data_IF_224922006317
#
_entry.id   IF_224922006317
#
_cell.length_a   1.000
_cell.length_b   1.000
_cell.length_c   1.000
_cell.angle_alpha   90.00
_cell.angle_beta   90.00
_cell.angle_gamma   90.00
#
_symmetry.space_group_name_H-M   'P 1'
#
loop_
_entity.id
_entity.type
_entity.pdbx_description
1 polymer ?
#
# COMPACT_ATOMS: atom_id res chain seq x y z
N UNK A 1 -3.69 9.08 -20.65
CA UNK A 1 -3.22 7.94 -20.86
C UNK A 1 -4.09 6.70 -19.67
N UNK A 2 -4.80 7.23 -18.73
CA UNK A 2 -5.39 6.77 -17.91
C UNK A 2 -7.13 6.44 -18.29
N UNK A 3 -7.46 6.84 -19.37
CA UNK A 3 -8.78 6.50 -19.90
C UNK A 3 -9.24 5.34 -19.75
N UNK A 4 -10.57 4.78 -19.15
CA UNK A 4 -11.07 3.28 -19.13
C UNK A 4 -10.52 2.50 -17.60
N UNK A 5 -9.55 3.10 -16.65
CA UNK A 5 -8.81 2.43 -15.55
C UNK A 5 -9.11 3.61 -14.48
N UNK A 6 -9.75 4.62 -14.62
CA UNK A 6 -10.25 5.50 -13.20
C UNK A 6 -10.74 5.36 -12.22
N UNK A 7 -12.05 4.20 -12.91
CA UNK A 7 -13.01 3.43 -11.82
C UNK A 7 -12.98 2.54 -12.02
N UNK A 8 -13.70 1.38 -11.21
CA UNK A 8 -14.24 0.58 -11.76
C UNK A 8 -15.50 0.26 -11.31
N UNK A 9 -16.79 -0.55 -11.95
CA UNK A 9 -17.95 -0.31 -11.70
C UNK A 9 -18.35 -1.20 -10.87
N UNK A 10 -17.78 -2.57 -10.13
CA UNK A 10 -17.81 -3.22 -9.11
C UNK A 10 -17.11 -2.41 -7.71
N UNK A 11 -16.35 -1.64 -8.17
CA UNK A 11 -15.14 -1.00 -6.78
C UNK A 11 -13.65 -1.38 -7.07
N UNK A 12 -13.35 -1.04 -6.23
CA UNK A 12 -11.79 -0.98 -5.97
C UNK A 12 -11.36 -2.51 -4.72
N UNK A 13 -10.26 -3.23 -5.19
CA UNK A 13 -9.94 -4.15 -4.64
C UNK A 13 -7.96 -4.44 -4.17
N UNK A 14 -7.88 -4.85 -3.23
CA UNK A 14 -6.78 -5.15 -2.52
C UNK A 14 -7.00 -6.50 -2.44
N UNK A 15 -5.40 -7.47 -2.36
CA UNK A 15 -5.46 -8.71 -2.18
C UNK A 15 -4.55 -8.81 -1.07
N UNK A 16 -4.63 -9.63 0.36
CA UNK A 16 -3.79 -9.95 1.21
C UNK A 16 -3.07 -11.52 0.89
N UNK A 17 -2.32 -11.37 1.30
CA UNK A 17 -1.48 -12.55 2.10
C UNK A 17 -0.35 -12.59 3.51
N UNK A 18 -0.38 -13.41 4.11
CA UNK A 18 0.70 -13.11 5.17
C UNK A 18 0.94 -14.74 5.51
N UNK A 19 2.13 -14.34 6.07
CA UNK A 19 3.14 -16.18 6.57
C UNK A 19 4.86 -15.49 7.53
N UNK A 20 4.99 -16.24 8.08
CA UNK A 20 6.21 -16.02 8.99
C UNK A 20 7.36 -15.67 7.95
N UNK A 21 8.66 -15.03 8.09
CA UNK A 21 9.49 -15.55 7.26
C UNK A 21 10.95 -14.35 8.39
N UNK A 22 11.79 -15.02 8.39
CA UNK A 22 12.76 -14.88 9.64
C UNK A 22 12.00 -14.20 10.94
N UNK A 23 11.23 -14.72 11.52
CA UNK A 23 11.06 -14.69 12.88
C UNK A 23 10.15 -13.03 12.93
N UNK A 24 9.81 -12.72 11.53
CA UNK A 24 8.53 -11.71 11.33
C UNK A 24 7.61 -12.09 10.97
N UNK A 25 6.07 -11.39 10.99
CA UNK A 25 5.28 -12.02 10.53
C UNK A 25 5.27 -10.89 9.13
N UNK A 26 5.06 -11.41 7.80
CA UNK A 26 4.92 -10.63 6.48
C UNK A 26 3.27 -10.32 6.30
N UNK A 27 2.83 -9.36 6.23
CA UNK A 27 1.54 -9.34 5.21
C UNK A 27 1.78 -8.68 4.14
N UNK A 28 1.57 -9.03 3.03
CA UNK A 28 1.74 -8.66 1.66
C UNK A 28 0.21 -7.96 1.49
N UNK A 29 0.28 -6.68 1.09
CA UNK A 29 -1.11 -5.97 0.33
C UNK A 29 -0.66 -5.91 -0.98
N UNK A 30 -1.50 -6.13 -1.80
CA UNK A 30 -1.10 -6.31 -3.20
C UNK A 30 -2.35 -5.90 -4.09
N UNK A 31 -1.97 -4.41 -5.06
CA UNK A 31 -3.44 -4.14 -5.73
C UNK A 31 -3.18 -4.52 -7.83
N UNK A 32 -3.74 -4.03 -8.37
CA UNK A 32 -3.87 -4.80 -9.39
C UNK A 32 -4.41 -3.67 -10.37
N UNK A 33 -3.94 -3.04 -11.38
CA UNK A 33 -4.13 -1.91 -12.49
C UNK A 33 -4.00 -2.69 -13.88
N UNK A 34 -5.20 -2.04 -14.59
CA UNK A 34 -5.41 -2.78 -15.86
C UNK A 34 -4.61 -1.87 -16.66
N UNK A 35 -3.67 -1.34 -16.29
CA UNK A 35 -2.51 -0.66 -16.95
C UNK A 35 -1.30 -0.03 -16.55
N UNK A 36 -0.14 -0.43 -16.85
CA UNK A 36 0.64 0.38 -16.27
C UNK A 36 1.39 1.46 -17.11
N UNK A 37 2.11 1.67 -16.33
CA UNK A 37 2.82 3.71 -16.96
C UNK A 37 4.00 3.97 -17.20
N UNK A 38 4.72 4.66 -17.97
CA UNK A 38 5.75 5.24 -18.09
C UNK A 38 6.18 6.82 -18.98
N UNK A 39 6.78 7.34 -18.15
CA UNK A 39 6.38 8.69 -17.65
C UNK A 39 4.87 9.43 -17.92
N UNK A 40 4.13 9.01 -17.55
CA UNK A 40 2.42 9.12 -17.67
C UNK A 40 2.06 8.66 -19.36
N UNK A 41 2.33 7.95 -19.84
CA UNK A 41 2.23 7.09 -21.17
C UNK A 41 2.19 5.99 -20.44
N UNK A 42 0.82 5.70 -20.71
CA UNK A 42 0.06 3.63 -20.48
C UNK A 42 1.67 3.13 -21.86
N UNK A 43 2.22 2.06 -20.98
CA UNK A 43 3.46 1.42 -21.58
C UNK A 43 3.19 0.18 -21.98
N UNK A 44 2.70 -0.76 -21.02
CA UNK A 44 2.17 -2.18 -20.47
C UNK A 44 0.68 -2.20 -20.09
N UNK A 45 -0.01 -3.34 -20.91
CA UNK A 45 -1.27 -4.07 -20.34
C UNK A 45 -0.92 -4.87 -19.10
N UNK A 46 -1.78 -4.71 -17.79
CA UNK A 46 -1.10 -5.34 -16.40
C UNK A 46 -0.22 -4.10 -15.56
N UNK A 47 -0.25 -3.91 -14.58
CA UNK A 47 0.74 -3.43 -13.52
C UNK A 47 0.09 -3.97 -12.17
N UNK A 48 0.79 -4.58 -11.85
CA UNK A 48 0.61 -5.19 -10.43
C UNK A 48 1.63 -4.19 -9.32
N UNK A 49 1.56 -3.90 -8.41
CA UNK A 49 1.76 -3.47 -7.18
C UNK A 49 1.72 -3.72 -5.83
N UNK A 50 2.63 -3.83 -4.90
CA UNK A 50 2.61 -4.48 -3.63
C UNK A 50 2.99 -3.71 -2.26
N UNK A 51 2.84 -4.01 -1.29
CA UNK A 51 3.82 -3.64 -0.18
C UNK A 51 3.60 -4.85 0.80
N UNK A 52 4.68 -4.77 1.66
CA UNK A 52 4.81 -6.01 2.88
C UNK A 52 4.78 -5.37 3.56
N UNK A 53 3.53 -5.35 4.68
CA UNK A 53 4.13 -4.65 6.31
C UNK A 53 4.67 -6.06 7.34
N UNK A 54 5.73 -5.51 7.63
CA UNK A 54 6.15 -6.21 8.93
C UNK A 54 6.18 -6.31 9.99
N UNK A 55 5.49 -7.32 10.67
CA UNK A 55 5.01 -7.06 12.26
C UNK A 55 5.74 -7.72 12.82
N UNK A 56 6.12 -7.74 14.76
CA UNK A 56 7.10 -8.46 14.90
C UNK A 56 6.09 -9.99 15.46
N UNK A 57 5.00 -9.80 15.70
CA UNK A 57 4.16 -11.13 16.20
C UNK A 57 2.72 -10.87 16.09
N UNK A 58 2.19 -11.58 15.47
CA UNK A 58 0.85 -11.21 15.10
C UNK A 58 -0.40 -12.05 16.59
N UNK A 59 0.10 -12.75 17.23
CA UNK A 59 -0.39 -12.94 18.30
C UNK A 59 -0.69 -12.64 19.86
N UNK A 60 -0.01 -11.38 19.37
CA UNK A 60 0.14 -10.02 20.85
C UNK A 60 -1.31 -9.23 20.34
N UNK A 61 -1.50 -8.28 21.93
CA UNK A 61 -2.63 -8.12 21.88
C UNK A 61 -2.38 -6.43 20.82
N UNK A 62 -1.18 -6.53 21.24
CA UNK A 62 -0.53 -4.89 20.51
C UNK A 62 0.67 -5.45 19.65
N UNK A 63 0.22 -5.83 18.51
CA UNK A 63 1.68 -6.19 17.39
C UNK A 63 2.16 -4.50 17.25
N UNK A 64 3.61 -4.83 16.94
CA UNK A 64 4.18 -3.56 16.41
C UNK A 64 4.21 -3.73 14.63
N UNK A 65 4.27 -2.70 14.19
CA UNK A 65 5.07 -2.64 12.44
C UNK A 65 6.39 -1.88 13.25
N UNK A 66 7.47 -3.65 12.64
CA UNK A 66 8.69 -3.40 12.28
C UNK A 66 9.16 -2.54 11.39
N UNK A 67 8.32 -2.62 10.27
CA UNK A 67 8.61 -2.36 8.89
C UNK A 67 7.81 -2.02 7.64
N UNK A 68 8.08 -1.59 6.84
CA UNK A 68 7.37 -1.27 5.48
C UNK A 68 7.83 -1.73 4.28
N UNK A 69 7.94 -2.23 3.66
CA UNK A 69 8.67 -2.66 1.83
C UNK A 69 7.82 -2.43 1.09
N UNK A 70 7.77 -1.46 -0.07
CA UNK A 70 7.02 -0.75 -0.84
C UNK A 70 7.61 -1.21 -2.55
N UNK A 71 6.85 -2.28 -2.96
CA UNK A 71 7.38 -2.28 -4.48
C UNK A 71 7.72 -0.83 -5.30
N UNK A 72 8.88 -1.52 -5.98
CA UNK A 72 9.42 0.10 -7.01
C UNK A 72 9.51 -0.76 -8.38
N UNK A 73 9.95 0.20 -9.16
CA UNK A 73 10.26 -0.18 -10.46
C UNK A 73 11.49 -1.44 -10.68
N UNK A 74 11.07 -2.40 -11.29
CA UNK A 74 11.99 -3.23 -12.15
C UNK A 74 12.07 -4.74 -11.10
N UNK A 75 10.66 -4.99 -10.08
CA UNK A 75 10.97 -5.84 -9.19
C UNK A 75 11.76 -5.61 -7.89
N UNK A 76 12.12 -4.26 -7.81
CA UNK A 76 12.62 -3.51 -6.35
C UNK A 76 11.73 -3.52 -5.28
N UNK A 77 12.30 -3.28 -4.00
CA UNK A 77 11.49 -2.40 -3.03
C UNK A 77 12.55 -1.49 -2.31
N UNK A 78 11.35 -0.77 -1.75
CA UNK A 78 12.08 0.63 -0.82
C UNK A 78 11.50 0.03 0.64
N UNK A 79 12.77 -0.22 1.36
CA UNK A 79 12.35 -0.64 2.72
C UNK A 79 12.07 0.68 4.10
N UNK A 80 11.31 0.78 4.61
CA UNK A 80 11.27 2.19 5.33
C UNK A 80 11.16 1.29 7.15
N UNK A 81 11.60 1.32 7.62
CA UNK A 81 12.00 0.54 8.91
C UNK A 81 11.88 1.81 10.14
N UNK A 82 11.51 3.04 10.17
CA UNK A 82 11.07 4.06 10.82
C UNK A 82 9.76 4.52 10.28
N UNK A 83 8.53 4.12 11.63
CA UNK A 83 7.36 4.58 11.50
C UNK A 83 7.12 5.78 12.05
N UNK A 84 7.06 7.17 11.02
CA UNK A 84 7.07 8.28 11.11
C UNK A 84 4.94 8.55 11.40
N UNK A 85 4.59 9.03 12.46
CA UNK A 85 3.57 9.76 12.58
C UNK A 85 2.08 9.75 11.58
N UNK A 86 2.94 10.62 10.56
CA UNK A 86 2.53 11.56 8.93
C UNK A 86 2.30 10.33 7.95
N UNK A 87 2.83 8.91 8.43
CA UNK A 87 2.45 7.61 7.22
C UNK A 87 0.99 7.13 7.61
N UNK A 88 0.07 7.42 8.39
CA UNK A 88 -0.52 6.86 9.31
C UNK A 88 -2.22 7.49 9.17
N UNK A 89 -3.26 7.05 8.70
CA UNK A 89 -4.21 7.41 8.04
C UNK A 89 -4.67 8.46 9.21
N UNK A 90 -5.47 9.44 8.94
CA UNK A 90 -5.84 10.60 10.01
C UNK A 90 -4.74 11.76 10.93
N UNK A 91 -3.32 11.68 10.14
CA UNK A 91 -2.34 12.10 10.76
C UNK A 91 -2.96 13.61 9.99
N UNK A 92 -2.82 14.90 11.05
CA UNK A 92 -3.07 16.24 10.00
C UNK A 92 -1.88 17.04 10.53
N UNK A 93 -1.50 17.96 10.32
CA UNK A 93 -0.65 19.51 10.74
C UNK A 93 -1.89 20.39 10.74
N UNK A 94 -2.09 20.87 11.86
CA UNK A 94 -3.18 22.11 12.08
C UNK A 94 -2.40 23.41 12.55
N UNK A 95 -2.64 24.73 11.61
CA UNK A 95 -2.58 25.67 12.74
C UNK A 95 -1.48 27.09 11.28
N UNK A 96 -1.14 27.81 11.72
CA UNK A 96 -0.42 28.59 10.50
C UNK A 96 1.33 28.24 10.75
N UNK A 97 2.30 29.21 9.87
CA UNK A 97 3.47 28.38 10.10
C UNK A 97 3.95 28.43 11.33
N UNK A 98 3.71 29.23 11.98
CA UNK A 98 4.08 29.34 13.41
C UNK A 98 3.66 28.85 14.77
N UNK A 99 2.65 28.35 14.78
CA UNK A 99 2.09 27.45 15.84
C UNK A 99 1.19 26.49 15.08
N UNK A 100 2.21 25.11 14.65
CA UNK A 100 1.77 24.26 13.70
C UNK A 100 1.28 22.76 15.17
N UNK A 101 0.35 22.59 15.27
CA UNK A 101 -0.01 21.34 15.80
C UNK A 101 -0.22 20.34 15.32
N UNK A 102 0.71 19.18 15.58
CA UNK A 102 0.32 17.53 15.29
C UNK A 102 -1.38 16.83 15.67
N UNK A 103 -2.01 16.72 15.06
CA UNK A 103 -2.88 15.51 14.88
C UNK A 103 -2.83 14.46 14.78
N UNK A 104 -2.73 12.94 15.65
CA UNK A 104 -2.39 12.00 15.43
C UNK A 104 -3.56 11.27 14.81
N UNK A 105 -3.98 10.21 14.12
CA UNK A 105 -4.46 9.46 13.38
C UNK A 105 -4.64 7.85 14.16
N UNK A 106 -4.82 6.88 12.65
CA UNK A 106 -5.11 5.88 13.35
C UNK A 106 -3.33 5.28 13.75
N UNK A 107 -3.35 4.07 14.30
CA UNK A 107 -2.37 3.54 15.26
C UNK A 107 -1.49 1.91 13.81
N UNK A 108 -2.79 2.05 13.18
CA UNK A 108 -2.26 0.44 12.41
C UNK A 108 -3.11 0.86 11.30
N UNK A 109 -3.67 1.74 10.85
CA UNK A 109 -3.91 2.22 9.07
C UNK A 109 -2.84 2.94 8.48
N UNK A 110 -2.30 2.39 7.62
CA UNK A 110 -1.27 3.26 6.92
C UNK A 110 -1.75 3.85 5.26
N UNK A 111 -1.47 4.92 4.70
CA UNK A 111 -1.31 5.52 3.54
C UNK A 111 -0.59 5.38 2.28
N UNK A 112 -0.69 4.83 1.23
CA UNK A 112 -0.10 4.32 -0.04
C UNK A 112 -0.23 5.06 -1.14
N UNK A 113 0.71 5.85 -1.52
CA UNK A 113 -0.06 6.51 -2.45
C UNK A 113 0.67 5.77 -3.81
N UNK A 114 0.08 5.12 -5.44
CA UNK A 114 0.55 4.82 -6.43
C UNK A 114 1.13 6.30 -7.19
N UNK A 115 2.42 6.48 -7.44
CA UNK A 115 3.05 7.30 -7.61
C UNK A 115 3.48 7.20 -9.53
N UNK A 116 3.09 8.00 -10.19
CA UNK A 116 3.59 8.65 -11.45
C UNK A 116 4.71 9.33 -11.84
N UNK A 117 5.70 9.99 -11.92
CA UNK A 117 6.63 10.49 -11.92
C UNK A 117 7.38 10.21 -13.72
N UNK A 118 8.46 11.03 -13.97
CA UNK A 118 9.30 10.21 -15.10
C UNK A 118 9.63 9.07 -15.29
N UNK A 119 9.54 7.90 -14.45
CA UNK A 119 9.65 6.38 -14.67
C UNK A 119 8.63 5.70 -14.37
N UNK A 120 9.07 4.18 -14.18
CA UNK A 120 7.51 3.43 -13.79
C UNK A 120 7.24 3.78 -12.52
N UNK A 121 5.91 3.08 -12.56
CA UNK A 121 5.29 3.41 -11.46
C UNK A 121 5.25 2.77 -10.00
N UNK A 122 5.73 3.29 -8.69
CA UNK A 122 6.05 2.40 -7.71
C UNK A 122 4.92 3.05 -6.33
N UNK A 123 5.20 2.31 -5.46
CA UNK A 123 4.54 2.79 -4.35
C UNK A 123 5.21 3.41 -3.50
N UNK A 124 4.95 4.65 -2.61
CA UNK A 124 5.68 4.77 -1.09
C UNK A 124 4.29 5.73 -0.22
N UNK A 125 4.58 6.04 0.56
CA UNK A 125 3.90 6.41 1.85
C UNK A 125 3.14 7.96 1.34
N UNK A 126 1.64 8.11 1.42
CA UNK A 126 1.16 9.48 0.77
C UNK A 126 1.16 10.14 2.23
N UNK A 127 1.16 11.51 1.60
CA UNK A 127 0.90 12.90 2.09
C UNK A 127 -0.53 13.10 2.64
N UNK A 128 -1.69 12.39 1.74
CA UNK A 128 -3.08 12.49 2.39
C UNK A 128 -3.67 11.18 2.54
N UNK A 129 -5.04 11.45 3.64
CA UNK A 129 -5.79 10.30 3.63
C UNK A 129 -6.52 9.61 2.33
N UNK A 130 -6.57 8.61 1.92
CA UNK A 130 -7.17 8.04 0.68
C UNK A 130 -8.33 7.16 1.29
N UNK A 131 -8.65 6.20 0.46
CA UNK A 131 -9.86 5.09 0.56
C UNK A 131 -9.35 4.00 1.04
N UNK A 132 -10.21 3.57 1.73
CA UNK A 132 -10.06 1.79 1.50
C UNK A 132 -10.75 1.04 1.07
N UNK A 133 -9.95 -0.23 0.55
CA UNK A 133 -10.52 -1.10 -0.73
C UNK A 133 -11.00 -2.25 0.33
N UNK A 134 -11.93 -3.12 -0.57
CA UNK A 134 -12.45 -4.28 -0.26
C UNK A 134 -11.09 -4.85 -0.34
N UNK A 135 -10.76 -6.00 0.68
CA UNK A 135 -9.70 -6.85 1.28
C UNK A 135 -10.24 -8.51 0.88
N UNK A 136 -9.54 -9.11 0.24
CA UNK A 136 -9.80 -10.76 -0.04
C UNK A 136 -8.32 -11.53 0.47
N UNK A 137 -8.68 -12.08 1.38
CA UNK A 137 -7.20 -12.89 1.62
C UNK A 137 -6.94 -14.11 0.63
N UNK A 138 -5.59 -14.67 0.40
CA UNK A 138 -5.33 -15.45 -0.22
C UNK A 138 -6.02 -16.92 -0.25
N UNK A 139 -6.01 -17.65 1.74
CA UNK A 139 -6.53 -18.27 1.70
C UNK A 139 -8.11 -17.98 1.92
N UNK A 140 -8.95 -16.80 1.44
CA UNK A 140 -10.31 -16.85 1.16
C UNK A 140 -10.47 -17.40 -0.03
N UNK A 141 -9.53 -17.16 -1.14
CA UNK A 141 -10.44 -17.58 -2.34
C UNK A 141 -10.38 -18.65 -3.38
N UNK A 142 -10.87 -18.96 -3.71
CA UNK A 142 -11.31 -19.93 -4.55
C UNK A 142 -10.39 -20.86 -5.27
N UNK A 143 -10.03 -22.05 -5.26
CA UNK A 143 -9.34 -23.33 -5.90
C UNK A 143 -8.71 -22.76 -7.42
N UNK A 144 -10.12 -21.80 -8.13
CA UNK A 144 -10.06 -21.41 -9.52
C UNK A 144 -9.31 -20.13 -9.41
N UNK A 145 -9.84 -19.50 -8.41
CA UNK A 145 -9.46 -17.80 -8.54
C UNK A 145 -7.92 -17.84 -7.83
N UNK A 146 -7.30 -18.65 -6.96
CA UNK A 146 -5.74 -19.88 -6.67
C UNK A 146 -4.91 -19.20 -7.80
N UNK A 147 -5.74 -20.23 -8.77
CA UNK A 147 -4.75 -20.87 -9.90
C UNK A 147 -4.54 -20.57 -11.25
N UNK A 148 -5.35 -19.30 -11.85
CA UNK A 148 -5.46 -18.72 -12.72
C UNK A 148 -4.31 -17.59 -12.85
#
# INVERSE_FOLDING_TARGET
GNDACKYSIQGSQVYGRAGWYRDLWAIMYTWYFPKGFFADFASKRHDWQNVVVWINNPDLEWPKIVGVSMSNADSEYTTKLEMMAYYFSGYRMEGTRGYRRSIYGSATSLRFAYEMILTSPYLDFADEDGEYQSLIMWEQLTDAARAA
#
